data_IF_250806563675
#
_entry.id   IF_250806563675
#
_cell.length_a   1.000
_cell.length_b   1.000
_cell.length_c   1.000
_cell.angle_alpha   90.00
_cell.angle_beta   90.00
_cell.angle_gamma   90.00
#
_symmetry.space_group_name_H-M   'P 1'
#
loop_
_entity.id
_entity.type
_entity.pdbx_description
1 polymer ?
#
# COMPACT_ATOMS: atom_id res chain seq x y z
N UNK A 1 -10.54 -0.78 -22.36
CA UNK A 1 -9.88 -1.47 -22.49
C UNK A 1 -11.20 -2.44 -23.11
N UNK A 2 -10.94 -3.07 -24.53
CA UNK A 2 -11.92 -3.74 -25.43
C UNK A 2 -11.99 -5.23 -24.41
N UNK A 3 -13.25 -5.66 -23.97
CA UNK A 3 -13.87 -6.84 -23.76
C UNK A 3 -13.08 -8.34 -24.16
N UNK A 4 -12.27 -8.63 -25.25
CA UNK A 4 -11.54 -9.22 -26.21
C UNK A 4 -10.49 -8.95 -24.92
N UNK A 5 -9.62 -8.44 -24.42
CA UNK A 5 -8.32 -8.21 -23.85
C UNK A 5 -8.63 -8.78 -22.32
N UNK A 6 -9.62 -8.53 -21.75
CA UNK A 6 -10.14 -8.62 -20.54
C UNK A 6 -10.04 -10.27 -20.39
N UNK A 7 -10.71 -10.91 -21.30
CA UNK A 7 -11.23 -12.48 -21.43
C UNK A 7 -10.20 -13.41 -21.67
N UNK A 8 -9.28 -12.67 -22.53
CA UNK A 8 -7.51 -12.73 -22.50
C UNK A 8 -7.01 -13.35 -21.55
N UNK A 9 -7.04 -11.81 -20.06
CA UNK A 9 -6.10 -12.13 -19.30
C UNK A 9 -6.90 -13.36 -18.25
N UNK A 10 -8.15 -13.05 -18.47
CA UNK A 10 -8.50 -14.21 -17.58
C UNK A 10 -8.44 -15.90 -18.34
N UNK A 11 -8.45 -16.03 -19.47
CA UNK A 11 -8.17 -17.34 -19.94
C UNK A 11 -6.48 -17.54 -19.36
N UNK A 12 -5.88 -16.61 -19.70
CA UNK A 12 -4.23 -16.68 -19.05
C UNK A 12 -4.23 -16.97 -17.89
N UNK A 13 -4.88 -16.50 -16.78
CA UNK A 13 -4.68 -16.59 -15.45
C UNK A 13 -5.17 -17.90 -15.04
N UNK A 14 -6.34 -18.50 -15.63
CA UNK A 14 -6.79 -20.08 -15.16
C UNK A 14 -5.64 -21.03 -15.84
N UNK A 15 -5.08 -21.09 -16.59
CA UNK A 15 -4.53 -21.72 -17.44
C UNK A 15 -3.00 -21.66 -16.04
N UNK A 16 -2.39 -20.36 -15.90
CA UNK A 16 -1.38 -20.05 -15.20
C UNK A 16 -1.55 -20.69 -13.36
N UNK A 17 -2.59 -20.83 -13.02
CA UNK A 17 -3.07 -21.08 -12.08
C UNK A 17 -3.24 -22.73 -12.22
N UNK A 18 -3.94 -23.46 -12.97
CA UNK A 18 -3.73 -24.83 -12.77
C UNK A 18 -2.12 -25.38 -13.19
N UNK A 19 -1.36 -24.35 -13.78
CA UNK A 19 0.26 -25.23 -13.93
C UNK A 19 0.54 -24.85 -12.35
N UNK A 20 0.64 -23.53 -11.80
CA UNK A 20 1.14 -23.51 -10.16
C UNK A 20 0.04 -24.86 -9.37
N UNK A 21 -0.96 -25.34 -9.42
CA UNK A 21 -1.33 -25.67 -8.80
C UNK A 21 -0.41 -27.65 -9.12
N UNK A 22 0.19 -27.74 -10.33
CA UNK A 22 0.31 -29.21 -11.09
C UNK A 22 1.74 -29.25 -10.95
N UNK A 23 2.27 -28.15 -10.35
CA UNK A 23 3.53 -27.69 -10.14
C UNK A 23 4.59 -28.43 -11.26
N UNK A 24 3.72 -27.66 -12.74
CA UNK A 24 4.04 -28.40 -13.87
C UNK A 24 4.19 -27.03 -14.91
N UNK A 25 5.90 -26.63 -14.98
CA UNK A 25 6.55 -25.76 -15.42
C UNK A 25 6.63 -25.29 -17.18
N UNK A 26 5.97 -26.75 -17.80
CA UNK A 26 5.77 -26.67 -19.14
C UNK A 26 4.79 -25.76 -19.51
N UNK A 27 5.03 -24.77 -20.57
CA UNK A 27 4.12 -23.77 -21.39
C UNK A 27 4.08 -22.80 -20.13
N UNK A 28 4.88 -22.46 -19.28
CA UNK A 28 4.95 -21.10 -18.39
C UNK A 28 5.03 -19.66 -18.88
N UNK A 29 6.12 -20.27 -19.57
CA UNK A 29 7.06 -19.43 -20.49
C UNK A 29 6.40 -18.41 -21.34
N UNK A 30 5.46 -19.27 -22.46
CA UNK A 30 4.21 -19.08 -23.30
C UNK A 30 3.23 -18.02 -23.00
N UNK A 31 2.88 -18.41 -21.89
CA UNK A 31 1.89 -17.93 -20.84
C UNK A 31 2.50 -16.32 -20.30
N UNK A 32 3.25 -16.30 -19.63
CA UNK A 32 3.95 -15.17 -19.31
C UNK A 32 4.71 -14.30 -20.13
N UNK A 33 5.10 -14.79 -21.47
CA UNK A 33 5.00 -13.73 -22.45
C UNK A 33 3.55 -13.28 -23.43
N UNK A 34 2.83 -14.03 -23.35
CA UNK A 34 1.24 -13.48 -23.90
C UNK A 34 1.55 -12.36 -22.47
N UNK A 35 1.08 -12.62 -21.45
CA UNK A 35 0.38 -11.76 -20.11
C UNK A 35 1.37 -10.45 -20.02
N UNK A 36 2.47 -10.65 -20.90
CA UNK A 36 3.37 -9.15 -20.92
C UNK A 36 3.09 -8.35 -22.23
N UNK A 37 2.39 -8.76 -22.83
CA UNK A 37 1.77 -8.12 -24.11
C UNK A 37 0.62 -7.47 -24.21
N UNK A 38 -0.12 -8.21 -23.07
CA UNK A 38 -1.36 -7.62 -22.71
C UNK A 38 -1.51 -6.50 -21.88
N UNK A 39 -1.69 -5.31 -22.00
CA UNK A 39 -1.92 -4.39 -20.90
C UNK A 39 -2.58 -4.63 -19.72
N UNK A 40 -2.55 -5.13 -18.44
CA UNK A 40 -2.63 -5.42 -17.20
C UNK A 40 -3.56 -3.75 -16.51
N UNK A 41 -4.50 -3.94 -16.20
CA UNK A 41 -5.20 -2.89 -15.49
C UNK A 41 -5.14 -3.69 -13.96
N UNK A 42 -5.44 -2.85 -12.69
CA UNK A 42 -5.79 -3.01 -11.23
C UNK A 42 -6.80 -4.07 -11.04
N UNK A 43 -7.98 -3.70 -11.70
CA UNK A 43 -9.10 -4.31 -11.54
C UNK A 43 -9.03 -5.66 -12.38
N UNK A 44 -8.06 -6.07 -13.31
CA UNK A 44 -8.07 -7.48 -13.68
C UNK A 44 -7.23 -7.98 -12.84
N UNK A 45 -6.32 -7.86 -12.18
CA UNK A 45 -4.94 -7.97 -11.08
C UNK A 45 -5.94 -8.63 -9.85
N UNK A 46 -6.84 -7.85 -9.56
CA UNK A 46 -7.82 -7.41 -8.34
C UNK A 46 -8.93 -9.07 -8.53
N UNK A 47 -9.69 -9.04 -9.49
CA UNK A 47 -10.80 -9.84 -10.27
C UNK A 47 -10.09 -11.03 -10.72
N UNK A 48 -9.03 -11.32 -11.05
CA UNK A 48 -8.35 -12.43 -11.68
C UNK A 48 -7.00 -13.40 -10.64
N UNK A 49 -7.05 -12.28 -9.54
CA UNK A 49 -6.05 -12.94 -8.82
C UNK A 49 -4.74 -13.42 -9.32
N UNK A 50 -4.29 -12.97 -10.69
CA UNK A 50 -3.40 -13.56 -11.68
C UNK A 50 -1.69 -13.68 -10.75
N UNK A 51 -1.78 -12.39 -9.83
CA UNK A 51 -0.10 -12.46 -9.33
C UNK A 51 0.10 -13.49 -8.06
N UNK A 52 -1.36 -14.10 -7.88
CA UNK A 52 -0.58 -15.20 -7.22
C UNK A 52 -0.29 -16.23 -7.48
N UNK A 53 -1.14 -16.67 -9.08
CA UNK A 53 -0.71 -18.15 -9.95
C UNK A 53 0.94 -17.41 -10.34
N UNK A 54 0.99 -16.22 -10.83
CA UNK A 54 2.58 -15.80 -10.86
C UNK A 54 3.68 -15.68 -10.09
N UNK A 55 3.44 -15.59 -8.59
CA UNK A 55 4.37 -15.76 -7.91
C UNK A 55 4.29 -16.98 -7.66
N UNK A 56 3.68 -17.75 -7.61
CA UNK A 56 3.75 -19.86 -7.15
C UNK A 56 4.28 -19.86 -8.37
N UNK A 57 4.09 -19.74 -9.48
CA UNK A 57 5.10 -20.12 -11.09
C UNK A 57 6.79 -19.57 -10.32
N UNK A 58 7.03 -18.18 -10.38
CA UNK A 58 7.82 -17.73 -9.74
C UNK A 58 9.03 -18.65 -8.73
N UNK A 59 8.10 -19.09 -7.97
CA UNK A 59 8.57 -19.72 -6.75
C UNK A 59 8.87 -21.16 -6.67
N UNK A 60 8.20 -22.00 -7.56
CA UNK A 60 8.64 -23.31 -8.03
C UNK A 60 9.23 -23.89 -9.47
N UNK A 61 8.96 -22.94 -10.16
CA UNK A 61 10.23 -22.95 -11.42
C UNK A 61 11.49 -22.79 -11.35
N UNK A 62 12.30 -24.01 -12.18
CA UNK A 62 13.94 -23.98 -11.83
C UNK A 62 14.29 -23.23 -13.12
N UNK A 63 13.58 -23.18 -13.93
CA UNK A 63 13.69 -22.17 -15.33
C UNK A 63 14.60 -20.50 -14.99
N UNK A 64 15.46 -19.92 -15.09
CA UNK A 64 15.40 -18.63 -14.80
C UNK A 64 14.73 -17.32 -15.67
N UNK A 65 14.45 -18.02 -17.03
CA UNK A 65 13.73 -17.31 -17.75
C UNK A 65 12.31 -16.89 -17.40
N UNK A 66 11.43 -18.42 -17.06
CA UNK A 66 10.15 -17.80 -16.20
C UNK A 66 9.89 -17.42 -15.22
N UNK A 67 11.62 -17.76 -14.32
CA UNK A 67 11.67 -16.43 -12.90
C UNK A 67 11.46 -15.45 -13.12
N UNK A 68 12.96 -14.65 -14.58
CA UNK A 68 13.08 -13.18 -14.08
C UNK A 68 11.68 -12.46 -14.83
N UNK A 69 11.04 -13.57 -15.90
CA UNK A 69 9.85 -12.87 -16.74
C UNK A 69 8.75 -12.36 -15.39
N UNK A 70 8.48 -13.76 -14.89
CA UNK A 70 7.78 -13.55 -13.39
C UNK A 70 7.98 -12.53 -12.62
N UNK A 71 9.36 -12.33 -11.81
CA UNK A 71 9.67 -11.14 -11.37
C UNK A 71 9.06 -9.70 -12.28
N UNK A 72 10.02 -9.52 -13.37
CA UNK A 72 9.45 -8.46 -14.10
C UNK A 72 7.75 -8.16 -14.34
N UNK A 73 6.62 -9.05 -14.41
CA UNK A 73 5.33 -8.68 -14.11
C UNK A 73 5.09 -8.25 -12.90
N UNK A 74 5.18 -9.18 -11.85
CA UNK A 74 5.53 -8.84 -10.73
C UNK A 74 5.70 -7.57 -10.32
N UNK A 75 6.32 -6.69 -10.92
CA UNK A 75 7.65 -5.40 -10.21
C UNK A 75 6.82 -4.42 -11.16
N UNK A 76 6.21 -5.08 -12.31
CA UNK A 76 5.14 -3.85 -13.11
C UNK A 76 3.91 -3.34 -12.77
N UNK A 77 3.05 -4.35 -12.34
CA UNK A 77 2.04 -4.85 -11.33
C UNK A 77 2.29 -3.97 -10.06
N UNK A 78 3.30 -3.69 -9.24
CA UNK A 78 3.28 -3.41 -8.28
C UNK A 78 3.37 -2.05 -8.39
N UNK A 79 4.05 -1.62 -8.77
CA UNK A 79 4.42 -0.09 -9.46
C UNK A 79 2.77 0.83 -9.84
N UNK A 80 1.63 -0.32 -10.68
CA UNK A 80 0.26 -0.01 -10.46
C UNK A 80 -0.79 0.03 -9.27
N UNK A 81 0.04 -0.37 -8.62
CA UNK A 81 -0.43 -0.16 -6.85
C UNK A 81 0.07 1.10 -6.38
N UNK A 82 1.35 1.10 -6.53
CA UNK A 82 2.04 1.94 -5.57
C UNK A 82 1.99 3.53 -6.26
N UNK A 83 0.47 3.30 -7.14
CA UNK A 83 0.32 4.88 -7.56
C UNK A 83 -0.64 5.24 -6.85
N UNK A 84 -0.31 6.63 -5.53
CA UNK A 84 -1.60 6.84 -5.11
C UNK A 84 -2.46 7.98 -6.12
N UNK A 85 -3.84 7.73 -6.13
CA UNK A 85 -4.47 8.51 -6.52
C UNK A 85 -4.09 9.89 -7.27
N UNK A 86 -3.42 10.89 -8.25
CA UNK A 86 -3.00 11.38 -8.46
C UNK A 86 -1.80 11.56 -8.88
N UNK A 87 -2.49 11.95 -10.59
CA UNK A 87 -1.14 12.11 -11.30
C UNK A 87 -0.79 11.71 -13.10
N UNK A 88 -1.87 12.40 -13.97
CA UNK A 88 -1.75 11.80 -15.39
C UNK A 88 -0.74 12.78 -16.18
N UNK A 89 0.49 11.70 -16.16
CA UNK A 89 0.83 11.81 -17.77
C UNK A 89 2.05 10.86 -17.95
N UNK A 90 1.42 10.16 -19.24
CA UNK A 90 2.57 9.77 -20.94
C UNK A 90 3.63 9.11 -19.72
N UNK A 91 3.81 7.87 -20.53
CA UNK A 91 4.90 7.21 -21.27
C UNK A 91 5.56 7.34 -22.46
N UNK A 92 6.87 7.60 -22.25
CA UNK A 92 7.81 7.12 -23.67
C UNK A 92 9.14 6.08 -22.97
N UNK A 93 9.52 5.91 -23.84
CA UNK A 93 10.33 4.87 -23.96
C UNK A 93 11.87 4.99 -24.17
N UNK A 94 12.21 3.58 -24.00
CA UNK A 94 13.70 3.75 -24.41
C UNK A 94 15.11 3.31 -23.04
N UNK A 95 15.19 2.10 -23.38
CA UNK A 95 16.46 1.34 -23.72
C UNK A 95 18.15 2.30 -23.43
N UNK A 96 18.92 1.55 -22.78
CA UNK A 96 20.15 1.05 -22.89
C UNK A 96 21.18 1.02 -21.68
N UNK A 97 21.39 0.21 -21.19
CA UNK A 97 22.80 0.32 -20.02
C UNK A 97 24.13 0.24 -20.89
N UNK A 98 25.26 0.34 -20.58
CA UNK A 98 26.14 0.36 -19.20
C UNK A 98 27.00 1.29 -19.27
N UNK A 99 27.57 1.58 -18.19
CA UNK A 99 29.13 1.35 -17.68
C UNK A 99 29.09 1.87 -16.26
N UNK A 100 29.59 1.39 -14.92
CA UNK A 100 31.07 1.18 -14.59
C UNK A 100 31.61 1.97 -14.14
N UNK A 101 32.15 1.83 -12.79
CA UNK A 101 33.05 2.38 -12.32
C UNK A 101 32.87 3.29 -11.17
N UNK A 102 33.08 3.88 -9.84
CA UNK A 102 34.04 3.37 -8.98
C UNK A 102 33.90 3.30 -7.48
N UNK A 103 34.74 2.93 -6.45
CA UNK A 103 34.76 2.15 -5.39
C UNK A 103 35.41 3.37 -4.93
N UNK A 104 35.66 3.49 -3.25
CA UNK A 104 36.44 4.06 -2.18
C UNK A 104 35.49 4.71 -1.08
N UNK A 105 35.45 4.09 -0.30
CA UNK A 105 36.59 4.27 1.01
C UNK A 105 36.51 5.78 1.51
N UNK A 106 37.12 6.55 3.03
CA UNK A 106 37.06 5.59 4.63
C UNK A 106 37.58 6.87 5.01
N UNK A 107 36.64 6.87 6.28
CA UNK A 107 37.20 7.52 7.37
C UNK A 107 37.52 8.91 7.71
N UNK A 108 37.36 9.85 8.73
CA UNK A 108 38.28 11.38 9.25
C UNK A 108 37.22 11.11 10.47
N UNK A 109 37.54 11.35 11.64
CA UNK A 109 36.90 11.75 13.08
C UNK A 109 37.73 13.34 13.01
N UNK A 110 37.56 14.04 13.98
CA UNK A 110 36.63 14.01 15.11
C UNK A 110 35.93 14.91 15.59
N UNK A 111 35.41 14.78 17.37
CA UNK A 111 34.45 15.19 18.46
C UNK A 111 35.71 16.22 18.61
N UNK A 112 35.15 17.58 19.39
CA UNK A 112 34.83 17.23 21.29
C UNK A 112 34.10 18.23 22.01
N UNK A 113 33.34 17.92 22.56
CA UNK A 113 32.99 18.47 23.77
C UNK A 113 31.40 19.07 23.95
N UNK A 114 30.41 18.86 24.82
CA UNK A 114 30.40 18.87 26.37
C UNK A 114 30.03 20.43 26.76
N UNK A 115 28.88 21.08 27.35
CA UNK A 115 28.50 20.35 28.15
C UNK A 115 27.16 20.66 28.73
N UNK A 116 26.14 20.38 29.18
CA UNK A 116 25.08 21.43 30.65
C UNK A 116 23.92 22.46 29.80
N UNK A 117 22.64 22.25 30.66
CA UNK A 117 21.93 21.92 31.29
C UNK A 117 20.65 22.75 31.29
N UNK A 118 19.43 22.20 32.23
CA UNK A 118 18.62 22.61 32.63
C UNK A 118 17.32 23.67 31.97
N UNK A 119 15.96 23.49 32.56
CA UNK A 119 15.27 24.41 33.02
C UNK A 119 14.13 24.75 31.91
N UNK A 120 12.81 23.99 32.07
CA UNK A 120 11.47 24.32 32.90
C UNK A 120 11.00 25.72 32.17
N UNK A 121 9.90 25.50 31.15
CA UNK A 121 8.53 26.44 31.36
C UNK A 121 7.12 26.26 30.86
N UNK A 122 6.57 26.14 32.19
CA UNK A 122 4.87 25.97 31.70
C UNK A 122 4.04 27.05 31.01
N UNK A 123 3.20 26.68 29.89
CA UNK A 123 2.22 27.67 30.18
C UNK A 123 0.97 26.94 29.53
N UNK A 124 0.01 27.44 30.66
CA UNK A 124 -1.45 26.91 30.65
C UNK A 124 -2.19 28.05 29.54
N UNK A 125 -2.81 27.61 29.11
CA UNK A 125 -4.50 28.41 28.49
C UNK A 125 -5.43 27.70 28.12
N UNK A 126 -6.53 28.19 28.61
CA UNK A 126 -7.78 27.79 28.59
C UNK A 126 -8.66 28.61 27.64
N UNK A 127 -9.60 28.37 26.76
CA UNK A 127 -11.06 28.54 26.39
C UNK A 127 -10.60 29.68 25.83
N UNK A 128 -11.53 29.59 24.40
CA UNK A 128 -12.90 29.60 24.17
C UNK A 128 -13.47 29.05 22.93
N UNK A 129 -14.39 28.58 22.60
CA UNK A 129 -14.85 28.36 21.36
C UNK A 129 -16.49 28.02 21.88
N UNK A 130 -17.63 28.62 20.91
CA UNK A 130 -19.06 28.43 20.89
C UNK A 130 -19.85 27.24 20.34
N UNK A 131 -20.88 27.06 21.33
CA UNK A 131 -22.01 26.26 21.01
C UNK A 131 -23.14 27.27 20.78
N UNK A 132 -24.05 26.76 19.47
CA UNK A 132 -24.89 25.68 19.31
C UNK A 132 -24.52 25.01 17.81
N UNK A 133 -25.12 23.68 17.69
CA UNK A 133 -26.19 23.45 17.14
C UNK A 133 -26.73 22.40 17.16
N UNK A 134 -27.44 21.45 18.27
CA UNK A 134 -28.28 19.91 18.21
C UNK A 134 -28.24 19.31 17.30
N UNK A 135 -27.95 17.94 16.41
CA UNK A 135 -28.31 16.96 16.31
C UNK A 135 -27.80 15.66 17.08
N UNK A 136 -28.41 15.12 17.97
CA UNK A 136 -28.63 13.54 18.75
C UNK A 136 -27.52 12.44 18.33
N UNK A 137 -26.48 12.77 19.24
CA UNK A 137 -26.25 11.33 19.72
C UNK A 137 -25.39 11.53 21.16
N UNK A 138 -26.59 10.48 22.15
CA UNK A 138 -26.74 10.70 23.62
C UNK A 138 -25.86 9.54 23.53
N UNK A 139 -24.52 9.45 23.01
CA UNK A 139 -23.31 8.27 23.28
C UNK A 139 -22.35 9.05 24.26
N UNK A 140 -21.90 8.02 25.60
CA UNK A 140 -20.82 8.79 26.23
C UNK A 140 -19.56 9.19 25.22
N UNK A 141 -18.87 10.34 25.52
CA UNK A 141 -17.71 10.68 24.75
C UNK A 141 -16.46 9.47 25.86
N UNK A 142 -16.00 9.23 24.81
CA UNK A 142 -14.72 8.27 25.53
C UNK A 142 -13.44 9.44 26.07
N UNK A 143 -13.39 8.41 27.46
CA UNK A 143 -12.28 9.61 28.44
C UNK A 143 -10.78 9.52 27.55
N UNK A 144 -10.31 9.99 28.07
CA UNK A 144 -8.71 10.56 27.53
C UNK A 144 -7.74 9.38 27.58
N UNK A 145 -6.89 9.30 26.68
CA UNK A 145 -6.22 7.84 26.79
C UNK A 145 -4.75 8.29 27.22
N UNK A 146 -3.58 8.23 27.22
CA UNK A 146 -2.23 8.54 27.35
C UNK A 146 -0.97 7.22 26.92
N UNK A 147 -1.40 5.80 26.91
CA UNK A 147 -1.33 5.15 26.23
C UNK A 147 -0.79 4.97 24.79
N UNK A 148 0.38 4.54 24.31
CA UNK A 148 1.05 4.95 22.95
C UNK A 148 0.43 3.94 21.97
N UNK A 149 -0.13 2.61 22.32
CA UNK A 149 -0.50 1.75 21.97
C UNK A 149 -2.83 1.87 21.32
N UNK A 150 -3.24 2.35 22.42
CA UNK A 150 -4.35 2.93 22.72
C UNK A 150 -4.88 4.32 21.46
N UNK A 151 -3.36 4.91 21.50
CA UNK A 151 -3.73 6.20 20.99
C UNK A 151 -3.22 5.49 19.24
N UNK A 152 -2.21 4.90 19.11
CA UNK A 152 -2.61 4.47 17.50
C UNK A 152 -3.14 3.81 16.93
N UNK A 153 -3.81 2.99 18.19
CA UNK A 153 -5.54 2.31 18.19
C UNK A 153 -6.34 3.28 17.40
N UNK A 154 -6.66 4.80 18.07
CA UNK A 154 -7.99 5.40 17.79
C UNK A 154 -7.40 5.89 16.63
N UNK A 155 -5.93 6.53 16.10
CA UNK A 155 -5.88 7.02 14.76
C UNK A 155 -5.58 6.05 13.71
N UNK A 156 -5.65 4.81 14.23
CA UNK A 156 -6.04 3.92 12.53
C UNK A 156 -7.33 3.49 12.73
N UNK A 157 -8.29 3.74 13.29
CA UNK A 157 -10.00 3.71 13.35
C UNK A 157 -10.30 5.12 13.21
N UNK A 158 -9.71 6.31 13.64
CA UNK A 158 -10.32 7.54 12.90
C UNK A 158 -9.68 7.52 11.30
N UNK A 159 -8.82 6.85 10.85
CA UNK A 159 -8.50 6.99 9.48
C UNK A 159 -9.05 6.07 8.44
N UNK A 160 -9.54 5.17 9.03
CA UNK A 160 -10.22 3.67 8.34
C UNK A 160 -12.04 4.52 8.15
N UNK A 161 -12.22 5.35 8.87
CA UNK A 161 -13.72 5.70 9.31
C UNK A 161 -13.72 7.05 7.98
N UNK A 162 -12.29 7.46 7.78
CA UNK A 162 -12.67 8.06 6.37
C UNK A 162 -12.88 8.41 4.92
N UNK A 163 -12.90 6.82 4.72
CA UNK A 163 -12.98 6.84 3.71
C UNK A 163 -14.19 6.94 2.78
N UNK A 164 -13.54 7.68 1.64
CA UNK A 164 -14.70 7.91 0.67
C UNK A 164 -15.37 9.23 1.18
N UNK A 165 -14.95 10.19 1.83
CA UNK A 165 -15.50 11.61 2.66
C UNK A 165 -17.09 11.24 3.18
N UNK A 166 -17.28 10.53 3.40
CA UNK A 166 -18.57 10.30 3.63
C UNK A 166 -19.03 11.10 4.94
N UNK A 167 -18.10 11.12 6.13
CA UNK A 167 -17.52 11.90 7.24
C UNK A 167 -17.58 13.18 6.87
N UNK A 168 -17.50 13.96 5.97
CA UNK A 168 -17.92 15.30 5.20
C UNK A 168 -19.13 15.45 5.44
N UNK A 169 -19.54 14.94 4.65
CA UNK A 169 -21.47 14.81 4.43
C UNK A 169 -21.98 14.73 5.39
N UNK A 170 -21.82 13.65 6.35
CA UNK A 170 -22.68 13.24 7.59
C UNK A 170 -22.65 13.85 8.93
N UNK A 171 -21.40 15.15 8.61
CA UNK A 171 -20.98 15.93 9.67
C UNK A 171 -20.10 14.96 11.01
N UNK A 172 -19.86 13.79 10.56
CA UNK A 172 -19.03 12.80 11.46
C UNK A 172 -18.15 13.28 12.18
N UNK A 173 -17.91 12.97 13.45
CA UNK A 173 -16.07 13.04 13.98
C UNK A 173 -15.36 11.72 14.24
N UNK A 174 -14.83 11.43 13.44
CA UNK A 174 -14.21 10.28 12.92
C UNK A 174 -12.79 9.87 14.04
N UNK A 175 -12.22 10.87 14.70
CA UNK A 175 -11.95 11.01 16.38
C UNK A 175 -12.35 10.53 16.95
N UNK A 176 -13.54 11.00 17.83
CA UNK A 176 -14.57 10.79 18.29
C UNK A 176 -15.21 9.49 18.37
N UNK A 177 -15.69 8.75 17.32
CA UNK A 177 -15.78 7.66 16.93
C UNK A 177 -14.93 7.05 17.26
N UNK A 178 -13.95 6.94 16.67
CA UNK A 178 -12.71 6.16 16.77
C UNK A 178 -11.94 6.16 18.37
N UNK A 179 -12.44 7.39 18.78
CA UNK A 179 -12.31 6.67 20.72
C UNK A 179 -13.20 5.84 21.43
N UNK A 180 -14.73 6.06 21.08
CA UNK A 180 -15.53 5.38 21.79
C UNK A 180 -15.85 3.65 20.69
N UNK A 181 -15.24 3.34 19.57
CA UNK A 181 -15.06 2.39 18.88
C UNK A 181 -13.87 1.47 20.27
N UNK A 182 -12.66 2.22 20.11
CA UNK A 182 -11.98 1.97 21.07
C UNK A 182 -11.75 1.23 22.74
N UNK A 183 -12.91 2.36 23.38
CA UNK A 183 -13.33 2.15 24.35
C UNK A 183 -14.51 1.03 24.75
N UNK A 184 -15.17 0.55 23.55
CA UNK A 184 -16.27 -0.39 24.08
C UNK A 184 -15.27 -1.94 23.47
N UNK A 185 -14.19 -2.00 22.75
CA UNK A 185 -13.56 -3.55 22.75
C UNK A 185 -12.65 -3.68 23.57
N UNK A 186 -12.34 -2.98 24.40
CA UNK A 186 -11.27 -3.34 25.81
C UNK A 186 -12.06 -3.97 27.05
#
# INVERSE_FOLDING_TARGET
MGKKEEDEVIRIAKKLDKLAQKKNGSGALDLLKELKIVPMTLELLQSTRIGMSVNAIRKQSTDDEVTSLAKSLIKSWKKLLDEPAGGDKTSEDKKKEPAASAMSQSQGSPEPREESSSSNSSSKSETVDMMPTTHMSAFPRAPGTSDSVRLKCREMLSNALQTGDDHITIGADCDELGAQIEEYIL
#
